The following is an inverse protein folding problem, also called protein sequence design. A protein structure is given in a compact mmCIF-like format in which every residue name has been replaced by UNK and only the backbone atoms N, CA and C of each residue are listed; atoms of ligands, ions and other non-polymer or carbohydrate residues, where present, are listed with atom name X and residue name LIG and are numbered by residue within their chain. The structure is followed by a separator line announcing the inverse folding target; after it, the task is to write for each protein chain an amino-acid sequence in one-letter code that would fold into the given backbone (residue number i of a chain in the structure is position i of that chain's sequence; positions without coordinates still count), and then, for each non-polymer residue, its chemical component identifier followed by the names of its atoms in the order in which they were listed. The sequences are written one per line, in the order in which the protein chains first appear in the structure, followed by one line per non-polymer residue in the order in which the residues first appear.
data_IF_071907458754
#
_entry.id   IF_071907458754
#
_cell.length_a   1.000
_cell.length_b   1.000
_cell.length_c   1.000
_cell.angle_alpha   90.00
_cell.angle_beta   90.00
_cell.angle_gamma   90.00
#
_symmetry.space_group_name_H-M   'P 1'
#
loop_
_entity.id
_entity.type
_entity.pdbx_description
1 polymer ?
#
# COMPACT_ATOMS: atom_id res chain seq x y z
N UNK A 1 -2.91 -9.34 -2.09
CA UNK A 1 -1.64 -10.00 -1.81
C UNK A 1 -1.14 -11.62 -2.08
N UNK A 2 -1.75 -12.66 -1.04
CA UNK A 2 -1.67 -13.84 -1.24
C UNK A 2 -2.27 -14.37 -2.53
N UNK A 3 -2.70 -14.38 -3.03
CA UNK A 3 -3.58 -15.24 -4.15
C UNK A 3 -2.76 -14.07 -5.85
N UNK A 4 -2.51 -13.36 -5.49
CA UNK A 4 -2.02 -12.59 -6.76
C UNK A 4 -0.30 -13.35 -6.94
N UNK A 5 0.15 -13.51 -5.30
CA UNK A 5 1.96 -13.89 -5.76
C UNK A 5 1.37 -15.87 -6.03
N UNK A 6 -0.08 -16.41 -5.82
CA UNK A 6 0.17 -17.98 -6.27
C UNK A 6 -0.11 -17.20 -7.67
N UNK A 7 -0.86 -16.92 -8.24
CA UNK A 7 -1.13 -16.03 -9.45
C UNK A 7 0.34 -16.10 -10.60
N UNK A 8 1.20 -15.06 -9.57
CA UNK A 8 2.87 -15.07 -10.21
C UNK A 8 3.32 -16.27 -10.34
N UNK A 9 3.09 -16.68 -9.45
CA UNK A 9 4.18 -18.07 -9.16
C UNK A 9 3.93 -19.01 -10.39
N UNK A 10 2.07 -19.05 -10.74
CA UNK A 10 2.22 -19.39 -11.81
C UNK A 10 1.96 -19.66 -13.40
N UNK A 11 2.47 -18.00 -13.50
CA UNK A 11 2.54 -17.37 -14.75
C UNK A 11 4.17 -17.48 -15.04
N UNK A 12 4.65 -18.11 -13.99
CA UNK A 12 6.48 -18.21 -14.29
C UNK A 12 6.87 -19.49 -14.83
N UNK A 13 5.43 -20.79 -14.53
CA UNK A 13 5.52 -21.43 -15.32
C UNK A 13 4.84 -21.63 -17.03
N UNK A 14 3.83 -20.75 -17.26
CA UNK A 14 3.41 -20.33 -18.41
C UNK A 14 4.81 -19.85 -19.31
N UNK A 15 5.39 -18.56 -18.83
CA UNK A 15 6.24 -18.23 -19.62
C UNK A 15 7.17 -18.40 -20.09
N UNK A 16 7.86 -19.92 -19.06
CA UNK A 16 8.77 -21.02 -19.69
C UNK A 16 8.16 -21.69 -20.37
N UNK A 17 7.18 -22.05 -20.86
CA UNK A 17 6.37 -22.99 -21.78
C UNK A 17 6.07 -22.33 -23.01
N UNK A 18 5.75 -21.05 -23.02
CA UNK A 18 6.19 -20.35 -23.94
C UNK A 18 7.01 -20.14 -24.76
N UNK A 19 8.43 -20.20 -23.84
CA UNK A 19 9.51 -20.09 -24.24
C UNK A 19 10.17 -20.89 -24.84
N UNK A 20 9.74 -22.45 -24.41
CA UNK A 20 9.44 -23.32 -25.10
C UNK A 20 9.11 -23.75 -26.83
N UNK A 21 7.95 -23.49 -26.24
CA UNK A 21 7.28 -23.36 -27.58
C UNK A 21 7.41 -22.48 -28.93
N UNK A 22 8.11 -21.37 -28.45
CA UNK A 22 8.54 -19.97 -29.43
C UNK A 22 9.96 -20.80 -30.03
N UNK A 23 10.71 -21.65 -29.54
CA UNK A 23 11.76 -21.98 -29.50
C UNK A 23 11.76 -23.39 -30.74
N UNK A 24 10.91 -24.16 -30.52
CA UNK A 24 10.70 -25.55 -31.09
C UNK A 24 9.31 -24.94 -32.75
N UNK A 25 8.51 -23.79 -32.28
CA UNK A 25 8.19 -23.00 -33.77
C UNK A 25 9.65 -22.72 -34.69
N UNK A 26 10.26 -21.94 -34.17
CA UNK A 26 11.73 -21.65 -34.92
C UNK A 26 12.43 -22.89 -35.60
N UNK A 27 12.51 -23.92 -34.77
CA UNK A 27 12.85 -25.09 -35.31
C UNK A 27 12.41 -25.97 -36.04
N UNK A 28 10.77 -25.49 -36.26
CA UNK A 28 10.46 -26.53 -37.45
C UNK A 28 10.15 -25.69 -38.31
N UNK A 29 9.69 -24.26 -38.47
CA UNK A 29 10.11 -23.89 -39.77
C UNK A 29 11.35 -23.23 -40.82
N UNK A 30 12.40 -24.10 -39.75
CA UNK A 30 13.84 -23.94 -40.69
C UNK A 30 13.70 -25.25 -41.65
N UNK A 31 13.08 -26.21 -40.37
CA UNK A 31 12.73 -27.77 -41.20
C UNK A 31 12.11 -27.88 -42.47
N UNK A 32 10.76 -27.19 -42.37
CA UNK A 32 9.59 -26.86 -43.21
C UNK A 32 9.22 -25.89 -43.64
N UNK A 33 9.82 -25.39 -44.50
CA UNK A 33 9.93 -23.85 -45.02
C UNK A 33 8.27 -23.48 -45.41
N UNK A 34 7.37 -24.41 -45.68
CA UNK A 34 5.65 -24.27 -46.73
C UNK A 34 4.75 -24.54 -45.27
N UNK A 35 5.74 -24.59 -43.72
CA UNK A 35 4.55 -24.11 -42.30
C UNK A 35 4.68 -23.15 -41.93
N UNK A 36 6.01 -22.52 -42.47
CA UNK A 36 6.66 -21.00 -41.54
C UNK A 36 5.61 -19.97 -41.39
N UNK A 37 4.97 -19.62 -42.21
CA UNK A 37 3.58 -18.22 -42.17
C UNK A 37 2.88 -18.86 -41.22
N UNK A 38 2.25 -20.21 -41.35
CA UNK A 38 1.37 -20.28 -40.03
C UNK A 38 2.18 -20.14 -38.41
N UNK A 39 3.24 -20.76 -38.92
CA UNK A 39 3.90 -20.92 -37.47
C UNK A 39 4.43 -19.36 -36.75
N UNK A 40 4.48 -18.60 -37.49
CA UNK A 40 5.11 -16.80 -37.41
C UNK A 40 3.90 -16.37 -36.59
N UNK A 41 2.78 -16.80 -37.40
CA UNK A 41 1.49 -16.34 -36.64
C UNK A 41 1.30 -16.52 -35.30
N UNK A 42 1.27 -17.75 -35.47
CA UNK A 42 0.74 -18.23 -33.89
C UNK A 42 1.94 -18.34 -32.88
N UNK A 43 3.28 -17.83 -33.03
CA UNK A 43 4.40 -17.62 -32.18
C UNK A 43 4.14 -16.04 -31.83
N UNK A 44 3.97 -15.25 -32.92
CA UNK A 44 3.69 -13.66 -32.58
C UNK A 44 2.54 -13.33 -31.28
N UNK A 45 1.27 -14.84 -32.10
CA UNK A 45 -0.18 -14.64 -31.21
C UNK A 45 0.39 -15.00 -29.66
N UNK A 46 0.98 -15.48 -29.40
CA UNK A 46 1.36 -16.38 -28.24
C UNK A 46 2.43 -15.56 -27.22
N UNK A 47 3.62 -13.92 -27.92
CA UNK A 47 4.46 -13.49 -27.46
C UNK A 47 3.49 -12.26 -27.01
N UNK A 48 2.53 -11.88 -27.86
CA UNK A 48 1.52 -10.73 -27.69
C UNK A 48 0.61 -11.18 -26.51
N UNK A 49 0.25 -12.53 -26.12
CA UNK A 49 -1.20 -12.55 -24.93
C UNK A 49 -0.50 -12.65 -23.46
N UNK A 50 1.19 -13.35 -23.86
CA UNK A 50 1.62 -13.31 -22.49
C UNK A 50 1.96 -12.08 -22.56
N UNK A 51 2.44 -10.75 -22.67
CA UNK A 51 3.09 -9.35 -22.93
C UNK A 51 2.03 -8.93 -22.27
N UNK A 52 0.45 -8.96 -22.73
CA UNK A 52 -0.37 -8.64 -22.15
C UNK A 52 -0.90 -9.45 -20.90
N UNK A 53 -0.58 -10.33 -20.42
CA UNK A 53 -1.22 -10.54 -19.09
C UNK A 53 0.07 -10.26 -18.48
N UNK A 54 1.28 -10.27 -18.66
CA UNK A 54 2.44 -9.64 -17.92
C UNK A 54 2.08 -8.25 -17.23
N UNK A 55 1.64 -7.36 -18.58
CA UNK A 55 1.14 -6.09 -18.14
C UNK A 55 0.00 -6.24 -17.11
N UNK A 56 -1.15 -6.57 -17.57
CA UNK A 56 -1.99 -6.87 -16.87
C UNK A 56 -1.74 -7.25 -15.39
N UNK A 57 -1.25 -7.91 -14.72
CA UNK A 57 -0.56 -8.37 -13.52
C UNK A 57 -0.20 -7.22 -13.06
N UNK A 58 1.20 -7.08 -13.54
CA UNK A 58 1.75 -5.53 -12.84
C UNK A 58 0.95 -4.48 -12.65
N UNK A 59 -0.12 -4.01 -13.58
CA UNK A 59 -1.21 -3.00 -13.09
C UNK A 59 -1.80 -3.52 -11.74
N UNK A 60 -2.33 -4.92 -12.06
CA UNK A 60 -2.90 -5.51 -11.10
C UNK A 60 -2.44 -5.17 -9.36
N UNK A 61 -0.89 -5.75 -9.49
CA UNK A 61 -0.02 -5.25 -8.17
C UNK A 61 0.04 -4.04 -7.34
N UNK A 62 -0.06 -3.26 -8.37
CA UNK A 62 0.41 -1.42 -8.20
C UNK A 62 -0.64 -1.76 -7.56
N UNK A 63 -1.93 -1.84 -7.71
CA UNK A 63 -2.91 -1.60 -7.39
C UNK A 63 -3.28 -1.90 -6.33
N UNK A 64 -3.07 -3.40 -5.71
CA UNK A 64 -3.11 -3.93 -4.57
C UNK A 64 -2.12 -2.92 -3.42
N UNK A 65 -1.16 -2.86 -4.02
CA UNK A 65 0.17 -2.28 -3.14
C UNK A 65 -0.57 -0.77 -2.59
N UNK A 66 -1.23 -0.06 -3.86
CA UNK A 66 -2.01 1.41 -3.71
C UNK A 66 -3.47 0.58 -2.15
N UNK A 67 -3.85 0.13 -2.48
CA UNK A 67 -5.16 -0.09 -1.33
C UNK A 67 -4.47 -0.79 -0.26
N UNK A 68 -3.52 -1.26 -0.13
CA UNK A 68 -3.05 -2.14 0.97
C UNK A 68 -2.47 -0.82 1.65
N UNK A 69 -1.41 0.04 1.28
CA UNK A 69 -1.04 1.03 1.78
C UNK A 69 -1.91 2.34 2.27
N UNK A 70 -3.36 2.38 1.62
CA UNK A 70 -4.07 3.31 1.71
C UNK A 70 -5.12 2.47 3.17
N UNK A 71 -5.16 1.46 3.25
CA UNK A 71 -6.06 0.76 4.25
C UNK A 71 -4.92 0.97 5.35
N UNK A 72 -3.64 1.19 5.75
CA UNK A 72 -2.99 1.22 6.62
C UNK A 72 -2.58 2.55 7.25
N UNK A 73 -3.05 3.55 6.12
CA UNK A 73 -3.03 4.72 6.18
C UNK A 73 -4.29 5.55 7.09
N UNK A 74 -5.09 4.59 6.51
CA UNK A 74 -6.78 5.09 7.28
C UNK A 74 -6.60 4.22 8.50
N UNK A 75 -5.87 3.37 8.93
CA UNK A 75 -6.07 2.42 9.96
C UNK A 75 -5.39 3.33 10.95
N UNK A 76 -4.33 3.73 11.14
CA UNK A 76 -3.16 4.94 11.59
C UNK A 76 -4.26 6.24 11.93
N UNK A 77 -5.08 6.63 11.17
CA UNK A 77 -5.94 7.35 11.26
C UNK A 77 -6.98 7.48 12.05
N UNK A 78 -7.40 6.45 12.37
CA UNK A 78 -8.17 5.83 13.19
C UNK A 78 -7.64 5.69 14.54
N UNK A 79 -7.01 5.07 14.48
CA UNK A 79 -5.58 4.84 15.61
C UNK A 79 -5.53 6.32 16.74
N UNK A 80 -5.07 6.74 16.08
CA UNK A 80 -4.46 8.51 16.17
C UNK A 80 -5.76 9.21 16.81
N UNK A 81 -6.72 9.25 16.03
CA UNK A 81 -7.63 10.30 16.55
C UNK A 81 -8.69 9.49 17.53
N UNK A 82 -8.65 8.14 17.73
CA UNK A 82 -9.14 7.23 18.93
C UNK A 82 -8.24 8.00 20.21
N UNK A 83 -6.68 7.80 20.20
CA UNK A 83 -6.01 8.60 21.21
C UNK A 83 -6.43 9.72 21.36
N UNK A 84 -6.39 11.04 20.67
CA UNK A 84 -6.27 12.14 20.91
C UNK A 84 -7.70 12.39 21.69
N UNK A 85 -8.69 11.63 21.08
CA UNK A 85 -10.12 11.80 22.09
C UNK A 85 -9.93 11.52 23.41
N UNK A 86 -9.33 10.08 23.76
CA UNK A 86 -8.78 9.97 24.91
C UNK A 86 -8.34 10.67 25.63
N UNK A 87 -6.94 11.20 25.38
CA UNK A 87 -6.23 12.30 25.90
C UNK A 87 -7.05 13.28 26.31
N UNK A 88 -8.16 13.97 25.11
CA UNK A 88 -8.87 14.97 25.19
C UNK A 88 -9.41 15.29 26.32
N UNK A 89 -10.56 13.71 26.48
CA UNK A 89 -11.15 13.61 27.51
C UNK A 89 -10.72 13.27 28.62
N UNK A 90 -9.46 12.72 28.99
CA UNK A 90 -8.59 12.62 30.20
C UNK A 90 -8.01 13.88 30.76
N UNK A 91 -7.63 14.88 30.09
CA UNK A 91 -7.38 16.22 30.19
C UNK A 91 -8.54 17.05 31.06
N UNK A 92 -9.62 16.79 30.07
CA UNK A 92 -10.90 17.72 30.56
C UNK A 92 -11.77 17.38 31.46
N UNK A 93 -11.66 15.67 32.38
CA UNK A 93 -11.89 15.44 33.13
C UNK A 93 -11.56 15.90 34.88
N UNK A 94 -10.81 16.34 35.03
CA UNK A 94 -9.50 16.58 35.81
C UNK A 94 -10.72 18.07 36.76
N UNK A 95 -10.25 17.59 37.77
CA UNK A 95 -10.96 18.65 38.96
C UNK A 95 -9.84 19.30 39.44
N UNK A 96 -10.05 20.73 39.80
CA UNK A 96 -9.63 21.55 40.81
C UNK A 96 -9.41 21.43 41.90
N UNK A 97 -7.87 20.93 42.54
CA UNK A 97 -8.09 20.99 44.09
C UNK A 97 -7.93 21.78 44.78
N UNK A 98 -8.35 21.74 46.35
CA UNK A 98 -8.73 22.45 47.30
C UNK A 98 -7.37 22.86 48.29
N UNK A 99 -6.09 21.77 47.92
CA UNK A 99 -5.27 21.83 48.57
C UNK A 99 -3.76 21.59 47.81
N UNK A 100 -2.81 21.92 49.03
CA UNK A 100 -1.26 22.45 47.80
C UNK A 100 -0.99 20.93 47.31
N UNK A 101 -1.13 19.67 48.43
CA UNK A 101 -0.68 18.45 47.83
C UNK A 101 -1.53 17.90 46.37
N UNK A 102 -3.10 18.06 46.18
CA UNK A 102 -3.68 18.05 45.08
C UNK A 102 -3.00 18.68 44.22
N UNK A 103 -2.65 19.99 44.31
CA UNK A 103 -2.16 21.08 43.36
C UNK A 103 -1.11 20.43 42.36
N UNK A 104 -0.12 20.20 43.46
CA UNK A 104 1.81 19.39 43.38
C UNK A 104 0.84 18.08 42.35
N UNK A 105 0.09 17.26 42.76
CA UNK A 105 -0.14 15.94 42.09
C UNK A 105 -1.03 16.48 40.79
N UNK A 106 -1.72 17.21 40.92
CA UNK A 106 -2.22 17.70 39.10
C UNK A 106 -1.18 18.01 38.72
N UNK A 107 -0.18 19.45 38.91
CA UNK A 107 0.96 19.93 38.01
C UNK A 107 1.49 18.12 37.53
N UNK A 108 2.13 17.51 38.19
CA UNK A 108 2.89 16.38 37.81
C UNK A 108 2.15 15.29 36.84
N UNK A 109 0.93 15.19 36.90
CA UNK A 109 0.63 14.34 35.81
C UNK A 109 0.10 15.30 34.76
N UNK A 110 0.17 16.58 34.78
CA UNK A 110 0.14 17.26 33.25
C UNK A 110 1.38 17.61 32.71
N UNK A 111 2.48 17.43 33.73
CA UNK A 111 3.72 16.56 33.35
C UNK A 111 3.86 15.57 32.08
N UNK A 112 2.95 14.67 32.97
CA UNK A 112 3.01 13.09 32.41
C UNK A 112 1.98 12.91 31.25
N UNK A 113 1.06 13.86 30.81
CA UNK A 113 0.05 14.18 29.88
C UNK A 113 1.14 14.86 28.45
N UNK A 114 2.11 15.50 28.83
CA UNK A 114 2.94 16.03 27.91
C UNK A 114 4.22 15.54 27.60
N UNK A 115 4.47 14.56 28.05
CA UNK A 115 5.33 13.83 27.85
C UNK A 115 4.69 12.35 26.92
N UNK A 116 3.35 12.11 27.20
CA UNK A 116 3.25 11.38 26.12
C UNK A 116 2.60 11.67 25.01
N UNK A 117 2.13 12.78 24.86
CA UNK A 117 1.93 13.99 24.15
C UNK A 117 3.22 14.08 22.96
N UNK A 118 4.35 14.29 23.45
CA UNK A 118 5.87 14.81 22.40
C UNK A 118 6.19 12.94 22.15
N UNK A 119 5.74 11.85 23.23
CA UNK A 119 6.35 11.12 22.57
C UNK A 119 5.17 10.54 21.38
N UNK A 120 4.47 10.91 21.19
CA UNK A 120 3.73 10.52 20.39
C UNK A 120 3.56 11.70 18.83
N UNK A 121 4.19 12.92 18.80
CA UNK A 121 4.70 13.83 17.70
C UNK A 121 5.24 13.11 17.07
N UNK A 122 6.16 12.18 16.77
CA UNK A 122 6.99 11.84 16.13
C UNK A 122 5.93 11.05 14.85
N UNK A 123 4.89 10.05 15.38
CA UNK A 123 4.09 9.70 15.20
C UNK A 123 2.73 10.73 13.67
N UNK A 124 2.43 11.56 14.35
CA UNK A 124 1.64 12.19 13.79
C UNK A 124 2.29 13.29 12.59
N UNK A 125 3.53 13.76 13.10
CA UNK A 125 4.48 14.51 11.82
C UNK A 125 4.37 13.14 10.49
N UNK A 126 4.66 12.36 10.77
CA UNK A 126 4.72 10.86 9.93
C UNK A 126 4.00 10.58 9.04
N UNK A 127 2.64 10.56 9.82
CA UNK A 127 1.39 10.33 9.15
C UNK A 127 1.20 11.22 8.60
N UNK A 128 1.19 12.83 8.84
CA UNK A 128 1.11 13.64 7.72
C UNK A 128 2.02 13.73 6.48
N UNK A 129 3.50 13.55 6.84
CA UNK A 129 4.19 13.11 6.11
C UNK A 129 3.46 12.46 4.55
N UNK A 130 3.24 11.10 5.04
CA UNK A 130 2.70 9.98 4.69
C UNK A 130 1.37 10.78 3.22
N UNK A 131 1.10 11.32 4.28
CA UNK A 131 -0.60 12.34 3.35
C UNK A 131 -0.12 12.57 2.39
N UNK A 132 0.61 13.50 2.64
CA UNK A 132 1.03 14.55 1.71
C UNK A 132 1.88 13.93 0.38
N UNK A 133 2.63 12.94 0.81
CA UNK A 133 3.01 12.04 -0.52
C UNK A 133 2.43 11.51 -1.06
N UNK A 134 1.10 10.94 -0.46
CA UNK A 134 0.57 10.12 -1.53
C UNK A 134 -0.59 11.60 -2.26
N UNK A 135 -0.92 12.48 -1.67
CA UNK A 135 -1.44 13.31 -2.39
C UNK A 135 -0.41 14.00 -3.59
N UNK A 136 1.03 14.44 -3.40
CA UNK A 136 1.90 14.67 -4.44
C UNK A 136 2.16 13.62 -5.52
N UNK A 137 1.82 12.05 -5.12
CA UNK A 137 1.82 11.15 -5.99
C UNK A 137 0.74 11.12 -7.05
N UNK A 138 -0.62 11.74 -6.85
CA UNK A 138 -1.92 11.93 -7.35
C UNK A 138 -2.80 10.97 -7.75
N UNK A 139 -2.57 11.11 -5.92
CA UNK A 139 -3.89 9.93 -5.60
C UNK A 139 -5.37 10.08 -5.91
N UNK A 140 -5.90 9.03 -6.27
CA UNK A 140 -7.29 8.56 -6.52
C UNK A 140 -8.22 9.51 -5.10
N UNK A 141 -8.11 9.23 -4.20
CA UNK A 141 -8.47 9.88 -3.10
C UNK A 141 -7.67 10.87 -2.22
N UNK A 142 -7.06 11.95 -3.20
CA UNK A 142 -5.78 12.92 -2.40
C UNK A 142 -7.14 14.25 -1.72
N UNK A 143 -8.38 14.25 -2.16
CA UNK A 143 -9.77 14.99 -1.62
C UNK A 143 -9.84 14.50 -0.20
N UNK A 144 -9.60 12.97 -0.20
CA UNK A 144 -10.20 12.56 1.38
C UNK A 144 -8.85 12.47 2.17
N UNK A 145 -7.78 12.62 1.78
CA UNK A 145 -6.30 12.30 2.56
C UNK A 145 -6.15 13.84 2.85
N UNK A 146 -6.24 14.84 1.65
CA UNK A 146 -6.28 15.93 2.35
C UNK A 146 -6.96 16.48 3.53
N UNK A 147 -8.77 16.35 3.57
CA UNK A 147 -9.18 16.55 5.02
C UNK A 147 -8.98 15.37 6.17
N UNK A 148 -7.43 14.80 6.05
CA UNK A 148 -7.58 14.08 7.60
C UNK A 148 -6.01 14.61 7.67
N UNK A 149 -5.23 15.45 6.75
CA UNK A 149 -3.74 15.62 7.00
C UNK A 149 -4.02 17.74 7.71
N UNK A 150 -5.08 18.34 7.56
CA UNK A 150 -5.31 19.61 7.68
C UNK A 150 -5.51 19.23 9.41
#
# INVERSE_FOLDING_TARGET
MQRHDEFVHGMRAVEKQVAELCREAERLWTAFPNTREHLEVRKMDMEEQLKDILEGTRRHHERLQHMESLQAYFQEYRELMQWMKAMQATMTSEQLPRDVVGCEALARRHDEYNVEMQGRKSHIDEFTRQGKQMIQAGHVLSQEIGEKVR
#
